data_IF_960961931176
#
_entry.id   IF_960961931176
#
_cell.length_a   1.000
_cell.length_b   1.000
_cell.length_c   1.000
_cell.angle_alpha   90.00
_cell.angle_beta   90.00
_cell.angle_gamma   90.00
#
_symmetry.space_group_name_H-M   'P 1'
#
loop_
_entity.id
_entity.type
_entity.pdbx_description
1 polymer ?
#
# COMPACT_ATOMS: atom_id res chain seq x y z
N UNK A 1 -16.20 30.19 -71.12
CA UNK A 1 -15.29 30.31 -70.89
C UNK A 1 -14.36 30.23 -69.53
N UNK A 2 -14.42 29.57 -68.50
CA UNK A 2 -14.59 27.82 -69.04
C UNK A 2 -14.49 27.56 -67.19
N UNK A 3 -15.72 26.53 -66.88
CA UNK A 3 -15.59 25.37 -66.94
C UNK A 3 -14.65 24.12 -66.73
N UNK A 4 -14.92 22.91 -65.75
CA UNK A 4 -14.25 21.98 -65.95
C UNK A 4 -13.20 21.77 -64.91
N UNK A 5 -12.79 20.90 -63.92
CA UNK A 5 -13.51 19.50 -63.42
C UNK A 5 -13.74 19.32 -62.55
N UNK A 6 -14.79 19.16 -61.62
CA UNK A 6 -15.18 18.04 -60.66
C UNK A 6 -14.97 16.72 -60.55
N UNK A 7 -13.70 16.16 -59.78
CA UNK A 7 -13.74 14.69 -59.97
C UNK A 7 -14.46 14.08 -58.67
N UNK A 8 -15.45 13.41 -58.85
CA UNK A 8 -16.33 12.47 -57.68
C UNK A 8 -15.91 11.30 -57.64
N UNK A 9 -15.16 11.09 -56.46
CA UNK A 9 -14.52 9.58 -55.98
C UNK A 9 -15.60 9.31 -54.72
N UNK A 10 -16.78 8.05 -55.54
CA UNK A 10 -17.51 7.21 -55.48
C UNK A 10 -17.39 6.19 -53.18
N UNK A 11 -18.13 7.38 -52.75
CA UNK A 11 -18.52 6.21 -51.71
C UNK A 11 -18.58 4.44 -51.80
N UNK A 12 -17.55 3.99 -51.33
CA UNK A 12 -17.75 2.78 -51.23
C UNK A 12 -17.89 2.29 -49.67
N UNK A 13 -19.14 1.58 -49.16
CA UNK A 13 -20.23 0.92 -48.36
C UNK A 13 -18.63 -0.17 -48.18
N UNK A 14 -18.53 0.50 -46.31
CA UNK A 14 -17.75 -0.33 -45.39
C UNK A 14 -18.82 -1.78 -45.26
N UNK A 15 -18.80 -2.85 -45.46
CA UNK A 15 -19.20 -4.02 -44.62
C UNK A 15 -19.53 -4.19 -43.15
N UNK A 16 -20.77 -4.21 -42.51
CA UNK A 16 -20.11 -4.60 -41.44
C UNK A 16 -19.31 -5.44 -40.57
N UNK A 17 -18.47 -5.17 -39.87
CA UNK A 17 -17.85 -6.51 -39.09
C UNK A 17 -18.22 -6.82 -38.25
N UNK A 18 -18.01 -8.33 -38.47
CA UNK A 18 -18.77 -9.43 -37.06
C UNK A 18 -18.20 -9.14 -35.47
N UNK A 19 -19.29 -9.45 -34.93
CA UNK A 19 -19.47 -9.03 -33.71
C UNK A 19 -18.69 -9.67 -32.65
N UNK A 20 -17.75 -9.37 -31.79
CA UNK A 20 -16.78 -10.30 -30.71
C UNK A 20 -17.36 -11.46 -30.36
N UNK A 21 -17.25 -12.62 -30.40
CA UNK A 21 -17.65 -13.71 -29.50
C UNK A 21 -17.76 -13.76 -28.01
N UNK A 22 -18.83 -13.33 -27.65
CA UNK A 22 -18.27 -13.72 -25.93
C UNK A 22 -18.24 -14.85 -25.31
N UNK A 23 -17.08 -14.90 -24.57
CA UNK A 23 -16.42 -16.25 -24.00
C UNK A 23 -16.77 -16.07 -22.84
N UNK A 24 -17.99 -17.09 -22.70
CA UNK A 24 -18.46 -17.71 -21.38
C UNK A 24 -17.56 -18.30 -20.46
N UNK A 25 -17.57 -17.42 -18.87
CA UNK A 25 -17.06 -18.29 -17.80
C UNK A 25 -17.35 -19.46 -17.73
N UNK A 26 -16.49 -20.79 -17.35
CA UNK A 26 -16.78 -22.02 -17.29
C UNK A 26 -16.58 -22.04 -15.43
N UNK A 27 -17.81 -22.16 -15.23
CA UNK A 27 -18.29 -23.06 -13.97
C UNK A 27 -18.33 -24.31 -13.83
N UNK A 28 -17.09 -25.30 -13.17
CA UNK A 28 -17.43 -26.44 -12.85
C UNK A 28 -16.23 -27.17 -12.72
N UNK A 29 -15.90 -27.03 -11.75
CA UNK A 29 -15.07 -28.36 -11.27
C UNK A 29 -15.60 -29.81 -10.22
N UNK A 30 -15.37 -30.26 -11.19
CA UNK A 30 -15.73 -31.76 -10.88
C UNK A 30 -14.81 -32.72 -10.59
N UNK A 31 -15.05 -33.42 -9.72
CA UNK A 31 -14.49 -34.47 -8.96
C UNK A 31 -14.35 -35.70 -10.12
N UNK A 32 -13.02 -36.54 -10.35
CA UNK A 32 -12.49 -37.59 -9.83
C UNK A 32 -11.28 -38.39 -10.37
N UNK A 33 -11.03 -39.13 -8.66
CA UNK A 33 -10.18 -40.28 -8.92
C UNK A 33 -8.69 -40.44 -9.09
N UNK A 34 -8.25 -41.23 -8.17
CA UNK A 34 -7.33 -42.05 -7.54
C UNK A 34 -6.31 -42.51 -8.13
N UNK A 35 -5.19 -42.87 -7.57
CA UNK A 35 -4.76 -44.05 -7.57
C UNK A 35 -4.13 -44.38 -5.73
N UNK A 36 -4.10 -45.78 -5.19
CA UNK A 36 -3.86 -46.39 -4.54
C UNK A 36 -2.69 -46.55 -3.67
N UNK A 37 -2.73 -47.09 -2.37
CA UNK A 37 -2.03 -48.16 -2.07
C UNK A 37 -0.90 -47.17 -0.48
N UNK A 38 -0.76 -47.60 0.70
CA UNK A 38 -1.43 -48.57 1.36
C UNK A 38 -0.58 -48.88 2.87
N UNK A 39 -1.45 -49.79 4.01
CA UNK A 39 -0.71 -49.95 5.17
C UNK A 39 -0.64 -49.17 6.31
N UNK A 40 -1.33 -50.02 7.52
CA UNK A 40 -2.24 -51.11 7.74
C UNK A 40 -2.67 -50.62 9.26
N UNK A 41 -3.63 -51.34 9.79
CA UNK A 41 -4.28 -51.14 11.21
C UNK A 41 -3.91 -52.05 11.94
N UNK A 42 -4.03 -52.03 13.51
CA UNK A 42 -3.97 -52.71 14.90
C UNK A 42 -3.33 -51.92 15.88
N UNK A 43 -3.64 -51.83 16.94
CA UNK A 43 -4.48 -52.42 17.76
C UNK A 43 -5.31 -51.19 19.26
N UNK A 44 -6.33 -51.88 19.57
CA UNK A 44 -7.04 -50.78 20.85
C UNK A 44 -6.47 -51.47 22.06
N UNK A 45 -6.61 -50.85 23.11
CA UNK A 45 -7.12 -51.43 24.51
C UNK A 45 -7.58 -49.94 25.25
N UNK A 46 -9.01 -49.81 25.67
CA UNK A 46 -9.72 -49.10 26.47
C UNK A 46 -9.08 -49.06 28.01
N UNK A 47 -9.80 -47.72 28.93
CA UNK A 47 -10.98 -48.43 29.46
C UNK A 47 -11.15 -46.87 30.45
N UNK A 48 -12.54 -46.37 30.66
CA UNK A 48 -12.96 -45.78 31.57
C UNK A 48 -13.40 -44.36 31.55
N UNK A 49 -14.77 -44.05 31.11
CA UNK A 49 -15.47 -43.04 31.53
C UNK A 49 -15.92 -42.14 32.46
N UNK A 50 -17.35 -41.28 32.19
CA UNK A 50 -16.90 -39.83 32.20
C UNK A 50 -17.68 -39.24 33.83
N UNK A 51 -17.92 -37.66 33.72
CA UNK A 51 -18.13 -37.25 35.09
C UNK A 51 -18.58 -35.98 33.99
N UNK A 52 -20.00 -35.74 34.12
CA UNK A 52 -20.74 -34.39 33.58
C UNK A 52 -21.23 -33.14 34.60
N UNK A 53 -21.03 -32.26 34.38
CA UNK A 53 -21.99 -31.47 34.86
C UNK A 53 -22.01 -29.95 33.95
N UNK A 54 -23.51 -29.76 34.14
CA UNK A 54 -23.85 -28.39 33.18
C UNK A 54 -24.12 -27.08 34.38
N UNK A 55 -24.45 -26.20 33.96
CA UNK A 55 -25.29 -24.57 34.48
C UNK A 55 -24.64 -24.20 35.09
N UNK A 56 -24.47 -22.50 34.58
CA UNK A 56 -25.23 -21.19 35.14
C UNK A 56 -24.43 -21.16 36.34
N UNK A 57 -24.50 -19.73 36.97
CA UNK A 57 -24.72 -18.64 37.45
C UNK A 57 -24.37 -17.27 36.58
N UNK A 58 -25.35 -16.37 36.23
CA UNK A 58 -25.13 -15.02 36.06
C UNK A 58 -25.49 -14.34 37.22
N UNK A 59 -25.03 -13.40 37.67
CA UNK A 59 -25.06 -12.03 38.73
C UNK A 59 -24.08 -11.24 38.86
N UNK A 60 -24.79 -9.55 38.48
CA UNK A 60 -24.23 -8.67 38.57
C UNK A 60 -23.73 -7.88 39.82
N UNK A 61 -23.14 -6.64 39.57
CA UNK A 61 -23.23 -5.65 40.12
C UNK A 61 -22.01 -5.96 41.81
N UNK A 62 -21.02 -5.00 41.43
CA UNK A 62 -20.86 -3.93 42.36
C UNK A 62 -20.39 -3.82 44.04
N UNK A 63 -18.82 -3.67 44.18
CA UNK A 63 -18.64 -3.53 45.73
C UNK A 63 -17.14 -4.07 46.16
N UNK A 64 -15.81 -4.02 45.73
CA UNK A 64 -14.79 -4.52 46.29
C UNK A 64 -13.92 -3.91 46.31
N UNK A 65 -14.23 -2.26 47.19
CA UNK A 65 -13.58 -1.54 48.26
C UNK A 65 -14.16 -1.81 49.32
N UNK A 66 -13.80 -2.45 50.21
CA UNK A 66 -13.86 -2.66 51.83
C UNK A 66 -12.97 -3.87 52.20
N UNK A 67 -12.35 -4.51 51.79
CA UNK A 67 -11.43 -5.79 52.48
C UNK A 67 -9.82 -5.63 52.06
N UNK A 68 -8.95 -4.24 52.31
CA UNK A 68 -7.62 -4.32 51.85
C UNK A 68 -7.35 -3.24 53.61
N UNK A 69 -8.03 -3.76 54.80
CA UNK A 69 -7.36 -3.16 55.79
C UNK A 69 -7.42 -3.92 57.20
N UNK A 70 -6.61 -5.14 56.82
CA UNK A 70 -6.03 -6.09 57.84
C UNK A 70 -4.99 -7.30 57.55
N UNK A 71 -3.89 -6.43 56.48
CA UNK A 71 -3.17 -7.57 56.20
C UNK A 71 -1.50 -6.59 56.97
N UNK A 72 -0.92 -7.18 57.45
CA UNK A 72 0.39 -7.10 57.92
C UNK A 72 1.89 -6.41 57.07
N UNK A 73 2.60 -5.29 57.36
CA UNK A 73 3.00 -4.62 56.42
C UNK A 73 3.97 -5.48 55.92
N UNK A 74 4.40 -7.03 56.41
CA UNK A 74 5.48 -8.00 56.13
C UNK A 74 4.79 -8.56 54.69
N UNK A 75 3.42 -8.58 54.61
CA UNK A 75 2.67 -9.20 53.41
C UNK A 75 2.01 -8.27 51.95
N UNK A 76 2.10 -7.12 52.31
CA UNK A 76 2.09 -5.91 51.26
C UNK A 76 3.24 -6.18 50.29
N UNK A 77 4.78 -6.52 50.29
CA UNK A 77 5.86 -6.38 49.85
C UNK A 77 5.31 -7.66 48.53
N UNK A 78 4.80 -9.02 49.31
CA UNK A 78 5.09 -9.90 48.38
C UNK A 78 3.86 -9.71 46.79
N UNK A 79 3.01 -8.87 47.30
CA UNK A 79 1.87 -8.40 46.07
C UNK A 79 2.74 -7.59 45.02
N UNK A 80 3.10 -8.28 43.99
CA UNK A 80 3.29 -7.11 42.51
C UNK A 80 2.22 -6.32 42.50
N UNK A 81 2.53 -5.27 42.37
CA UNK A 81 2.00 -3.91 41.80
C UNK A 81 0.49 -4.73 40.40
N UNK A 82 -0.58 -4.51 40.66
CA UNK A 82 -1.62 -4.69 40.05
C UNK A 82 -1.08 -3.41 38.73
N UNK A 83 -0.44 -3.99 37.87
CA UNK A 83 -0.31 -3.17 36.60
C UNK A 83 -1.70 -2.73 36.06
N UNK A 84 -2.14 -1.14 36.13
CA UNK A 84 -3.31 -1.07 35.68
C UNK A 84 -3.12 -1.25 34.40
N UNK A 85 -3.67 -2.08 33.83
CA UNK A 85 -3.92 -2.00 32.63
C UNK A 85 -4.35 -0.87 31.80
N UNK A 86 -3.55 -0.28 31.01
CA UNK A 86 -3.77 1.18 30.18
C UNK A 86 -4.86 0.70 29.20
N UNK A 87 -6.26 0.98 29.19
CA UNK A 87 -6.87 0.46 27.89
C UNK A 87 -6.36 1.02 26.49
N UNK A 88 -5.68 0.32 25.34
CA UNK A 88 -4.78 0.50 24.77
C UNK A 88 -5.50 1.26 24.06
N UNK A 89 -5.58 2.72 23.29
CA UNK A 89 -6.67 3.16 22.75
C UNK A 89 -6.42 2.25 21.28
N UNK A 90 -7.92 2.57 20.73
CA UNK A 90 -7.96 2.12 19.41
C UNK A 90 -6.86 2.27 18.18
N UNK A 91 -6.29 2.11 17.45
CA UNK A 91 -5.53 2.38 16.10
C UNK A 91 -5.46 2.21 15.09
N UNK A 92 -5.62 2.65 13.99
CA UNK A 92 -5.39 1.94 12.34
C UNK A 92 -4.22 1.73 12.51
N UNK A 93 -3.62 0.84 11.59
CA UNK A 93 -2.60 0.26 10.47
C UNK A 93 -2.37 1.43 9.18
N UNK A 94 -1.09 2.57 9.49
CA UNK A 94 -1.21 3.35 8.26
C UNK A 94 -1.08 2.46 7.24
N UNK A 95 -1.51 2.74 5.89
CA UNK A 95 -1.26 1.79 4.43
C UNK A 95 0.63 1.93 3.85
N UNK A 96 1.15 0.89 3.65
CA UNK A 96 2.13 0.74 2.74
C UNK A 96 2.34 0.10 2.11
N UNK A 97 2.64 0.74 1.06
CA UNK A 97 3.06 -0.02 -0.44
C UNK A 97 4.48 -0.11 -0.50
N UNK A 98 4.88 -0.52 -0.68
CA UNK A 98 6.60 -0.55 -1.43
C UNK A 98 7.32 -1.75 -1.86
N UNK A 99 8.08 -1.33 -3.30
CA UNK A 99 8.54 -2.05 -4.03
C UNK A 99 10.25 -2.12 -3.77
N UNK A 100 10.87 -3.21 -3.51
CA UNK A 100 12.34 -3.00 -2.90
C UNK A 100 13.34 -3.85 -4.12
N UNK A 101 14.48 -3.13 -3.55
CA UNK A 101 15.35 -4.27 -4.05
C UNK A 101 16.48 -4.84 -3.01
N UNK A 102 16.85 -6.03 -3.15
CA UNK A 102 17.63 -6.40 -2.35
C UNK A 102 19.28 -6.85 -2.96
N UNK A 103 19.97 -6.97 -2.20
CA UNK A 103 21.39 -7.44 -2.45
C UNK A 103 21.79 -8.29 -1.56
N UNK A 104 22.20 -9.44 -2.40
CA UNK A 104 23.09 -11.19 -1.44
C UNK A 104 23.75 -10.52 -1.22
N UNK A 105 24.50 -10.80 -0.22
CA UNK A 105 25.74 -10.84 0.74
C UNK A 105 26.64 -12.16 0.71
N UNK A 106 25.85 -13.28 -0.34
CA UNK A 106 26.71 -14.95 0.26
C UNK A 106 27.93 -14.60 -0.16
N UNK A 107 28.85 -15.36 0.56
CA UNK A 107 30.16 -15.70 0.36
C UNK A 107 30.37 -16.29 -1.27
N UNK A 108 29.31 -17.52 -1.36
CA UNK A 108 29.60 -17.98 -3.15
C UNK A 108 29.53 -17.18 -3.92
N UNK A 109 30.58 -17.22 -5.03
CA UNK A 109 30.57 -16.22 -5.24
C UNK A 109 30.03 -15.80 -6.94
N UNK A 110 28.59 -17.04 -7.14
CA UNK A 110 27.83 -16.61 -7.88
C UNK A 110 26.58 -16.37 -7.78
N UNK A 111 26.44 -16.43 -6.36
CA UNK A 111 25.29 -15.29 -5.33
C UNK A 111 25.83 -13.99 -4.96
N UNK A 112 26.63 -14.25 -4.76
CA UNK A 112 27.53 -12.60 -4.36
C UNK A 112 27.08 -11.82 -4.98
N UNK A 113 26.11 -10.54 -4.53
CA UNK A 113 25.72 -9.05 -5.36
C UNK A 113 24.53 -9.75 -6.65
N UNK A 114 24.04 -10.88 -6.23
CA UNK A 114 22.76 -11.07 -6.92
C UNK A 114 21.64 -9.88 -6.14
N UNK A 115 20.48 -9.35 -7.22
CA UNK A 115 19.74 -8.42 -6.93
C UNK A 115 18.15 -9.68 -7.09
N UNK A 116 17.96 -9.32 -5.99
CA UNK A 116 15.86 -9.71 -6.11
C UNK A 116 15.04 -8.45 -5.75
N UNK A 117 14.49 -8.34 -6.65
CA UNK A 117 12.70 -7.35 -6.72
C UNK A 117 11.97 -7.49 -6.05
N UNK A 118 11.29 -7.07 -5.19
CA UNK A 118 9.87 -7.70 -4.30
C UNK A 118 8.95 -6.81 -4.30
N UNK A 119 7.92 -6.86 -3.17
CA UNK A 119 6.85 -6.09 -3.04
C UNK A 119 6.57 -6.28 -1.20
N UNK A 120 6.48 -5.22 -0.56
CA UNK A 120 5.75 -5.55 0.75
C UNK A 120 5.18 -4.55 1.51
N UNK A 121 4.17 -4.66 2.34
CA UNK A 121 3.87 -3.96 3.36
C UNK A 121 4.12 -4.14 4.12
N UNK A 122 5.67 -4.57 4.42
CA UNK A 122 5.97 -4.45 5.68
C UNK A 122 7.45 -4.46 5.79
N UNK A 123 8.42 -4.02 5.40
CA UNK A 123 9.45 -4.22 4.78
C UNK A 123 10.40 -4.83 6.22
N UNK A 124 10.42 -4.54 7.33
CA UNK A 124 11.22 -5.01 8.46
C UNK A 124 10.55 -6.30 8.70
N UNK A 125 9.45 -6.87 8.74
CA UNK A 125 9.28 -8.35 8.56
C UNK A 125 9.55 -8.93 7.34
N UNK A 126 9.68 -8.40 6.24
CA UNK A 126 9.99 -8.95 4.70
C UNK A 126 11.40 -9.19 4.81
N UNK A 127 12.28 -8.62 5.15
CA UNK A 127 13.53 -8.85 5.18
C UNK A 127 14.22 -9.93 6.18
N UNK A 128 13.45 -10.08 7.38
CA UNK A 128 13.48 -11.13 8.28
C UNK A 128 13.10 -12.73 7.52
N UNK A 129 12.37 -12.60 6.72
CA UNK A 129 11.67 -13.89 6.11
C UNK A 129 12.44 -13.93 5.12
N UNK A 130 13.35 -13.48 4.38
CA UNK A 130 13.78 -13.78 3.01
C UNK A 130 15.38 -14.18 4.05
N UNK A 131 16.17 -13.85 4.74
CA UNK A 131 17.32 -14.40 5.72
C UNK A 131 16.37 -15.64 6.23
N UNK A 132 15.62 -15.60 6.82
CA UNK A 132 14.99 -16.48 7.21
C UNK A 132 14.35 -17.95 6.53
N UNK A 133 14.89 -17.69 5.41
CA UNK A 133 14.42 -19.07 4.23
C UNK A 133 13.28 -19.06 3.78
N UNK A 134 12.78 -19.83 3.01
CA UNK A 134 11.54 -20.17 2.52
C UNK A 134 10.39 -20.93 3.53
N UNK A 135 11.00 -21.46 4.94
CA UNK A 135 10.17 -22.06 6.19
C UNK A 135 9.21 -21.05 6.71
N UNK A 136 10.27 -19.85 6.46
CA UNK A 136 9.72 -18.64 7.49
C UNK A 136 9.14 -17.62 6.37
N UNK A 137 8.73 -18.16 5.44
CA UNK A 137 7.49 -17.14 4.45
C UNK A 137 9.12 -16.51 3.37
N UNK A 138 9.76 -17.06 3.28
CA UNK A 138 11.00 -16.46 2.46
C UNK A 138 10.61 -16.57 0.72
N UNK A 139 10.74 -15.52 -0.36
CA UNK A 139 10.81 -16.16 -1.85
C UNK A 139 11.43 -17.64 -2.17
N UNK A 140 11.20 -18.18 -2.76
CA UNK A 140 11.74 -19.83 -3.32
C UNK A 140 13.17 -18.80 -3.97
N UNK A 141 13.08 -18.15 -4.73
CA UNK A 141 14.18 -17.54 -5.32
C UNK A 141 15.14 -17.10 -4.64
N UNK A 142 15.05 -16.70 -3.56
CA UNK A 142 16.08 -15.86 -2.52
C UNK A 142 16.75 -17.08 -1.21
N UNK A 143 15.90 -18.44 -1.40
CA UNK A 143 16.19 -19.09 -0.36
C UNK A 143 17.82 -19.86 -0.38
N UNK A 144 18.34 -20.01 0.62
CA UNK A 144 19.60 -20.60 1.16
C UNK A 144 20.63 -19.11 -0.05
N UNK A 145 20.57 -18.29 -0.41
CA UNK A 145 21.31 -17.44 -1.50
C UNK A 145 21.21 -16.30 -0.75
N UNK A 146 21.04 -16.41 0.72
CA UNK A 146 21.71 -14.79 1.56
C UNK A 146 22.81 -15.01 1.98
N UNK A 147 23.02 -13.93 3.15
CA UNK A 147 22.21 -13.20 3.54
C UNK A 147 21.68 -12.33 2.56
N UNK A 148 20.87 -11.52 2.80
CA UNK A 148 20.19 -10.69 2.03
C UNK A 148 19.86 -9.00 2.75
N UNK A 149 20.48 -8.20 2.09
CA UNK A 149 20.24 -6.59 2.17
C UNK A 149 19.35 -5.99 1.28
N UNK A 150 18.38 -5.24 2.17
CA UNK A 150 17.56 -4.58 2.07
C UNK A 150 18.09 -3.17 1.09
N UNK A 151 18.65 -2.52 0.12
CA UNK A 151 19.14 -1.67 0.19
C UNK A 151 18.35 -0.53 -0.20
N UNK A 152 17.13 -0.65 -1.41
CA UNK A 152 16.59 0.52 -1.45
C UNK A 152 14.80 0.21 -1.36
N UNK A 153 13.94 0.56 -1.16
CA UNK A 153 12.33 0.76 -1.62
C UNK A 153 12.05 2.23 -2.00
N UNK A 154 10.81 1.49 -2.91
CA UNK A 154 10.30 2.61 -3.90
C UNK A 154 8.89 2.69 -3.06
N UNK A 155 8.38 3.64 -2.71
CA UNK A 155 7.00 3.03 -1.79
C UNK A 155 5.96 4.61 -2.10
N UNK A 156 5.01 4.72 -1.40
CA UNK A 156 3.87 6.01 -1.22
C UNK A 156 2.57 5.27 -2.46
N UNK A 157 2.57 3.98 -2.98
CA UNK A 157 1.90 3.58 -4.28
C UNK A 157 0.53 3.87 -4.06
N UNK A 158 -0.66 4.24 -4.58
CA UNK A 158 -1.55 4.25 -4.09
C UNK A 158 -2.32 3.27 -3.47
N UNK A 159 -2.13 2.24 -4.40
CA UNK A 159 -2.36 0.85 -3.78
C UNK A 159 -1.48 -0.55 -3.98
N UNK A 160 -1.86 -1.88 -3.60
CA UNK A 160 -1.15 -3.17 -4.07
C UNK A 160 -1.03 -3.19 -5.21
N UNK A 161 -1.85 -3.04 -6.43
CA UNK A 161 -2.24 -3.28 -7.83
C UNK A 161 -1.12 -2.32 -8.46
N UNK A 162 -0.75 -0.94 -8.02
CA UNK A 162 0.02 0.13 -8.66
C UNK A 162 1.87 -0.79 -8.97
N UNK A 163 1.60 -1.09 -7.21
CA UNK A 163 2.61 -0.90 -6.61
C UNK A 163 3.36 -2.41 -7.41
N UNK A 164 2.67 -3.77 -7.54
CA UNK A 164 2.59 -4.53 -7.82
C UNK A 164 3.24 -4.73 -9.34
N UNK A 165 2.00 -3.64 -10.36
CA UNK A 165 2.75 -3.85 -12.07
C UNK A 165 4.15 -3.34 -11.73
N UNK A 166 4.26 -2.35 -10.93
CA UNK A 166 5.94 -1.47 -10.45
C UNK A 166 7.07 -2.66 -10.54
N UNK A 167 6.58 -3.49 -9.35
CA UNK A 167 7.45 -4.86 -8.75
C UNK A 167 7.67 -5.67 -10.16
N UNK A 168 6.62 -6.06 -11.06
CA UNK A 168 6.94 -6.60 -12.55
C UNK A 168 7.75 -6.45 -13.33
N UNK A 169 7.51 -4.89 -13.53
CA UNK A 169 7.79 -4.24 -14.44
C UNK A 169 9.54 -3.71 -14.51
N UNK A 170 9.60 -4.22 -12.80
CA UNK A 170 11.41 -3.78 -12.29
C UNK A 170 11.84 -4.98 -12.75
N UNK A 171 11.44 -6.48 -12.46
CA UNK A 171 11.67 -7.77 -12.42
C UNK A 171 11.81 -7.70 -14.05
N UNK A 172 11.29 -7.33 -15.11
CA UNK A 172 11.15 -8.35 -16.37
C UNK A 172 11.05 -6.71 -17.32
N UNK A 173 12.25 -5.94 -17.10
CA UNK A 173 12.08 -4.83 -18.16
C UNK A 173 12.16 -5.01 -19.78
N UNK A 174 12.51 -6.25 -20.03
CA UNK A 174 12.66 -6.50 -21.58
C UNK A 174 10.70 -6.65 -22.18
N UNK A 175 10.10 -7.22 -21.25
CA UNK A 175 9.05 -7.58 -21.11
C UNK A 175 7.68 -6.47 -20.97
N UNK A 176 8.64 -5.31 -20.55
CA UNK A 176 7.25 -4.66 -19.52
C UNK A 176 6.74 -3.37 -20.86
N UNK A 177 5.42 -3.21 -21.27
CA UNK A 177 5.28 -2.48 -22.07
C UNK A 177 5.85 -0.82 -22.02
N UNK A 178 6.47 -0.38 -20.37
CA UNK A 178 6.80 0.69 -20.06
C UNK A 178 7.89 1.36 -20.69
N UNK A 179 8.73 0.38 -21.08
CA UNK A 179 9.92 0.13 -21.33
C UNK A 179 10.85 -0.61 -21.66
N UNK A 180 10.09 -1.67 -22.40
CA UNK A 180 10.77 -2.67 -22.99
C UNK A 180 11.27 -2.29 -24.28
N UNK A 181 10.79 -1.12 -25.73
CA UNK A 181 11.13 -0.49 -26.75
C UNK A 181 12.37 0.09 -26.72
N UNK A 182 12.91 0.31 -25.21
CA UNK A 182 14.43 1.45 -24.53
C UNK A 182 15.56 -0.31 -24.94
N UNK A 183 15.46 -1.06 -25.01
CA UNK A 183 15.55 -2.48 -25.12
C UNK A 183 16.64 -2.55 -24.01
N UNK A 184 17.07 -1.86 -22.73
CA UNK A 184 18.19 -1.77 -22.19
C UNK A 184 18.71 -3.31 -21.72
N UNK A 185 20.16 -2.92 -21.63
CA UNK A 185 21.20 -3.91 -21.57
C UNK A 185 22.14 -3.52 -20.81
N UNK A 186 22.83 -4.43 -19.61
CA UNK A 186 23.57 -4.31 -18.75
C UNK A 186 24.88 -3.68 -19.26
N UNK A 187 25.98 -2.68 -19.15
CA UNK A 187 27.04 -2.71 -19.26
C UNK A 187 27.69 -3.56 -18.50
N UNK A 188 28.98 -3.86 -19.62
CA UNK A 188 30.27 -5.22 -18.45
C UNK A 188 30.60 -4.19 -17.17
N UNK A 189 30.76 -3.18 -17.29
CA UNK A 189 31.60 -2.30 -15.79
C UNK A 189 30.21 -1.55 -14.95
N UNK A 190 28.77 -2.32 -14.99
CA UNK A 190 27.84 -1.80 -14.30
C UNK A 190 27.60 -2.80 -13.43
N UNK A 191 27.37 -2.52 -12.34
CA UNK A 191 27.35 -3.65 -11.16
C UNK A 191 25.75 -4.26 -11.38
N UNK A 192 25.31 -5.12 -11.07
CA UNK A 192 24.03 -5.85 -10.67
C UNK A 192 22.86 -4.64 -9.73
N UNK A 193 23.22 -4.16 -9.04
CA UNK A 193 22.66 -3.08 -8.70
C UNK A 193 22.15 -1.88 -9.14
N UNK A 194 23.51 -1.29 -9.91
CA UNK A 194 23.40 0.04 -10.64
C UNK A 194 22.64 -0.19 -11.52
N UNK A 195 22.18 -1.37 -12.78
CA UNK A 195 21.49 -1.84 -13.21
C UNK A 195 20.21 -1.81 -13.14
N UNK A 196 19.49 -2.18 -11.88
CA UNK A 196 18.49 -2.27 -11.29
C UNK A 196 18.14 -0.92 -10.97
N UNK A 197 18.68 0.12 -10.07
CA UNK A 197 18.30 1.56 -10.39
C UNK A 197 18.32 2.30 -11.81
N UNK A 198 19.05 1.91 -12.45
CA UNK A 198 18.84 2.22 -13.56
C UNK A 198 17.62 2.03 -14.14
N UNK A 199 17.02 0.82 -14.21
CA UNK A 199 15.27 0.38 -14.62
C UNK A 199 14.48 0.99 -13.75
N UNK A 200 14.91 1.34 -12.40
CA UNK A 200 13.68 1.78 -11.55
C UNK A 200 13.56 3.19 -11.81
N UNK A 201 14.82 3.66 -12.81
CA UNK A 201 14.68 5.29 -13.20
C UNK A 201 13.96 5.77 -14.26
N UNK A 202 14.11 4.40 -15.07
CA UNK A 202 13.38 4.52 -16.49
C UNK A 202 12.00 4.33 -15.93
N UNK A 203 11.50 3.97 -15.25
CA UNK A 203 10.07 3.03 -14.72
C UNK A 203 9.38 4.19 -13.99
N UNK A 204 10.18 4.80 -12.55
CA UNK A 204 10.23 6.11 -12.13
C UNK A 204 9.43 7.24 -13.60
N UNK A 205 10.01 7.69 -14.40
CA UNK A 205 10.02 8.47 -15.41
C UNK A 205 8.56 7.84 -16.42
N UNK A 206 8.12 6.91 -16.49
CA UNK A 206 7.15 6.15 -16.96
C UNK A 206 5.78 6.06 -16.64
N UNK A 207 4.72 6.31 -17.42
CA UNK A 207 3.57 6.00 -17.51
C UNK A 207 3.10 4.87 -16.41
N UNK A 208 2.04 4.32 -15.80
CA UNK A 208 1.75 5.35 -14.96
C UNK A 208 2.12 5.80 -13.64
N UNK A 209 3.93 5.45 -13.34
CA UNK A 209 4.35 5.91 -12.37
C UNK A 209 5.01 7.21 -11.95
N UNK A 210 4.99 8.15 -12.93
CA UNK A 210 5.69 9.00 -13.27
C UNK A 210 4.60 10.27 -13.04
N UNK A 211 3.65 9.81 -12.63
CA UNK A 211 1.92 10.96 -12.09
C UNK A 211 1.59 9.96 -10.97
N UNK A 212 2.72 9.42 -10.07
CA UNK A 212 2.67 9.61 -8.63
C UNK A 212 3.35 9.79 -7.69
N UNK A 213 2.80 10.37 -6.40
CA UNK A 213 3.81 10.98 -5.44
C UNK A 213 4.60 10.10 -4.52
N UNK A 214 5.66 9.33 -5.66
CA UNK A 214 6.21 8.01 -5.02
C UNK A 214 7.36 8.59 -4.06
N UNK A 215 8.10 8.40 -2.82
CA UNK A 215 9.31 8.26 -2.40
C UNK A 215 9.91 6.88 -2.89
N UNK A 216 11.54 7.52 -3.19
CA UNK A 216 12.74 6.48 -3.39
C UNK A 216 13.09 6.84 -2.14
N UNK A 217 13.60 5.58 -1.03
CA UNK A 217 13.86 5.77 -0.01
C UNK A 217 15.45 4.36 0.06
N UNK A 218 16.61 5.18 0.32
CA UNK A 218 17.46 4.68 0.37
C UNK A 218 17.77 3.75 2.07
N UNK A 219 17.53 2.34 2.03
CA UNK A 219 17.74 1.61 3.55
C UNK A 219 18.88 1.74 3.99
N UNK A 220 20.02 1.22 2.66
CA UNK A 220 21.54 1.06 3.37
C UNK A 220 22.52 2.28 2.77
N UNK A 221 22.52 3.54 3.21
CA UNK A 221 23.43 4.41 2.97
C UNK A 221 24.35 4.08 2.65
N UNK A 222 25.36 3.06 2.51
CA UNK A 222 26.96 2.35 1.81
C UNK A 222 26.50 1.69 0.81
N UNK A 223 25.12 1.42 0.51
CA UNK A 223 25.01 1.00 -0.81
C UNK A 223 24.78 2.27 -2.04
N UNK A 224 24.27 3.41 -1.32
CA UNK A 224 23.87 4.65 -1.93
C UNK A 224 24.15 4.95 -3.96
N UNK A 225 24.11 5.00 -4.65
CA UNK A 225 24.84 5.68 -5.81
C UNK A 225 24.33 6.84 -6.47
N UNK A 226 25.16 7.68 -7.40
CA UNK A 226 24.20 8.33 -7.76
C UNK A 226 23.42 7.96 -8.91
N UNK A 227 22.15 8.64 -8.91
CA UNK A 227 21.69 8.18 -9.77
C UNK A 227 21.69 8.34 -11.21
N UNK A 228 21.76 7.90 -12.89
CA UNK A 228 22.47 7.78 -14.13
C UNK A 228 21.98 9.13 -14.11
N UNK A 229 22.39 10.51 -14.72
CA UNK A 229 22.58 11.46 -15.44
C UNK A 229 22.13 11.29 -16.74
N UNK A 230 21.74 10.50 -17.44
CA UNK A 230 20.79 9.92 -18.76
C UNK A 230 19.42 10.37 -18.03
N UNK A 231 19.10 9.51 -16.53
CA UNK A 231 17.67 9.22 -16.52
C UNK A 231 17.44 9.43 -14.97
N UNK A 232 17.78 10.63 -14.73
CA UNK A 232 17.30 10.87 -12.93
C UNK A 232 16.16 10.81 -12.66
N UNK A 233 16.34 10.79 -11.45
CA UNK A 233 14.69 10.52 -10.82
C UNK A 233 13.51 11.47 -11.06
N UNK A 234 12.76 11.40 -11.48
CA UNK A 234 11.75 12.42 -11.66
C UNK A 234 11.79 13.82 -10.68
N UNK A 235 12.00 14.69 -10.83
CA UNK A 235 11.57 16.25 -9.98
C UNK A 235 10.93 15.54 -8.48
N UNK A 236 9.75 15.55 -8.71
CA UNK A 236 8.59 15.38 -7.88
C UNK A 236 8.56 13.93 -6.83
N UNK A 237 9.53 13.07 -7.13
CA UNK A 237 9.68 11.61 -6.23
C UNK A 237 10.81 12.23 -5.55
N UNK A 238 10.17 12.06 -4.14
CA UNK A 238 10.77 12.63 -2.98
C UNK A 238 12.35 11.39 -2.75
N UNK A 239 13.53 11.79 -2.31
CA UNK A 239 14.73 10.87 -2.29
C UNK A 239 14.32 11.07 -0.54
N UNK A 240 14.42 10.13 0.01
CA UNK A 240 14.32 9.67 1.76
C UNK A 240 15.44 8.53 2.12
N UNK A 241 15.99 8.61 3.44
CA UNK A 241 17.06 7.78 4.07
C UNK A 241 16.74 7.13 4.78
N UNK A 242 17.04 6.29 5.79
CA UNK A 242 16.82 5.43 7.20
C UNK A 242 15.78 4.45 6.65
N UNK A 243 15.64 3.77 7.62
CA UNK A 243 14.41 2.31 7.83
C UNK A 243 12.77 2.80 7.56
N UNK A 244 12.33 2.25 7.42
CA UNK A 244 10.78 2.01 6.88
C UNK A 244 9.89 2.11 8.50
N UNK A 245 9.91 3.03 9.26
CA UNK A 245 9.06 2.76 10.54
C UNK A 245 7.77 2.61 9.94
N UNK A 246 6.50 1.54 10.94
CA UNK A 246 5.51 1.36 10.51
C UNK A 246 4.55 2.22 12.02
N UNK A 247 4.21 2.83 11.10
CA UNK A 247 3.52 3.78 11.83
C UNK A 247 1.93 3.31 12.22
N UNK A 248 1.12 3.65 12.92
CA UNK A 248 -0.23 3.78 13.38
C UNK A 248 -1.12 4.84 13.96
N UNK A 249 -2.24 5.33 13.29
CA UNK A 249 -2.68 6.54 13.69
C UNK A 249 -3.82 5.95 14.88
N UNK A 250 -3.70 6.97 15.73
CA UNK A 250 -4.94 6.64 16.93
C UNK A 250 -6.22 6.94 16.40
N UNK A 251 -7.39 6.32 16.61
CA UNK A 251 -9.15 6.79 16.48
C UNK A 251 -9.23 7.98 16.94
N UNK A 252 -9.46 8.82 17.03
CA UNK A 252 -10.17 10.11 17.84
C UNK A 252 -11.07 10.05 18.58
N UNK A 253 -11.33 9.61 19.61
CA UNK A 253 -12.24 8.73 20.22
C UNK A 253 -13.39 10.41 21.01
N UNK A 254 -13.06 11.30 21.14
CA UNK A 254 -13.91 12.32 21.25
C UNK A 254 -14.45 13.07 20.39
N UNK A 255 -15.87 13.68 20.15
CA UNK A 255 -16.57 14.11 19.17
C UNK A 255 -15.69 15.86 18.94
N UNK A 256 -14.97 16.26 19.67
CA UNK A 256 -14.16 17.57 19.36
C UNK A 256 -13.02 17.68 18.70
N UNK A 257 -12.77 16.06 18.20
CA UNK A 257 -11.80 15.74 17.60
C UNK A 257 -12.06 15.61 15.95
N UNK A 258 -13.66 15.70 15.43
CA UNK A 258 -14.17 15.59 14.05
C UNK A 258 -14.58 17.02 13.58
N UNK A 259 -14.35 17.25 12.58
CA UNK A 259 -15.66 18.23 12.15
C UNK A 259 -16.22 17.63 10.89
N UNK A 260 -17.51 18.69 11.21
CA UNK A 260 -18.80 18.32 9.95
C UNK A 260 -17.85 18.61 8.67
N UNK A 261 -18.32 17.29 7.56
CA UNK A 261 -18.34 17.60 6.35
C UNK A 261 -19.12 18.79 5.74
N UNK A 262 -18.45 19.83 5.76
CA UNK A 262 -18.82 21.25 5.62
C UNK A 262 -19.25 21.48 3.80
N UNK A 263 -19.35 22.16 3.06
CA UNK A 263 -19.54 22.83 1.64
C UNK A 263 -17.76 22.82 1.37
N UNK A 264 -18.19 22.39 0.04
CA UNK A 264 -16.56 21.99 -0.96
C UNK A 264 -16.95 23.72 -1.18
N UNK A 265 -15.22 24.26 -0.88
CA UNK A 265 -15.04 25.87 -0.99
C UNK A 265 -14.63 25.81 -1.93
N UNK A 266 -15.26 25.26 -3.17
CA UNK A 266 -15.22 25.74 -4.97
C UNK A 266 -16.37 26.07 -5.14
N UNK A 267 -17.68 24.98 -5.36
CA UNK A 267 -18.97 24.93 -5.74
C UNK A 267 -19.76 25.07 -4.64
N UNK A 268 -19.53 25.41 -3.70
CA UNK A 268 -20.57 25.65 -2.55
C UNK A 268 -21.35 24.65 -2.16
N UNK A 269 -21.61 23.86 -3.03
CA UNK A 269 -22.40 22.55 -2.50
C UNK A 269 -21.66 21.63 -1.48
N UNK A 270 -23.10 20.89 -0.73
CA UNK A 270 -22.56 20.00 0.06
C UNK A 270 -21.68 18.79 -0.53
N UNK A 271 -20.52 18.18 0.80
CA UNK A 271 -20.21 16.96 -0.35
C UNK A 271 -20.72 15.78 0.90
N UNK A 272 -21.35 15.31 -0.20
CA UNK A 272 -22.52 13.78 0.82
C UNK A 272 -21.68 12.95 0.89
N UNK A 273 -20.43 12.30 0.55
CA UNK A 273 -19.74 11.00 0.64
C UNK A 273 -18.63 11.66 0.76
N UNK A 274 -17.82 10.76 1.83
CA UNK A 274 -16.24 10.85 2.27
C UNK A 274 -15.34 10.44 1.19
N UNK A 275 -15.97 9.19 0.09
CA UNK A 275 -14.83 9.30 -1.30
C UNK A 275 -14.83 10.26 -2.27
N UNK A 276 -15.92 11.70 -2.06
CA UNK A 276 -15.75 12.86 -2.53
C UNK A 276 -14.49 13.55 -2.11
N UNK A 277 -14.69 13.77 -1.28
CA UNK A 277 -14.20 14.67 0.05
C UNK A 277 -12.21 14.70 -0.16
N UNK A 278 -11.93 16.19 -0.85
CA UNK A 278 -10.48 16.14 -0.49
C UNK A 278 -10.22 17.63 0.62
N UNK A 279 -8.99 17.21 1.43
CA UNK A 279 -8.93 18.37 2.23
C UNK A 279 -7.51 19.39 1.92
N UNK A 280 -7.43 20.46 1.77
CA UNK A 280 -6.01 21.24 1.93
C UNK A 280 -4.70 20.30 3.14
N UNK A 281 -3.55 20.41 2.58
CA UNK A 281 -2.59 20.09 3.79
C UNK A 281 -3.07 21.40 5.22
N UNK A 282 -2.96 22.10 4.84
CA UNK A 282 -2.41 23.50 5.43
C UNK A 282 -3.72 24.13 6.06
N UNK A 283 -4.56 24.70 5.32
CA UNK A 283 -6.15 25.30 5.68
C UNK A 283 -7.03 24.37 6.27
N UNK A 284 -7.20 23.29 5.47
CA UNK A 284 -7.80 22.19 5.65
C UNK A 284 -9.10 22.19 5.33
N UNK A 285 -9.28 23.15 4.32
CA UNK A 285 -10.81 23.95 3.59
C UNK A 285 -10.62 22.27 2.63
N UNK A 286 -12.25 21.90 2.78
CA UNK A 286 -12.76 20.80 1.83
C UNK A 286 -12.98 20.98 0.68
N UNK A 287 -12.98 20.34 -0.51
CA UNK A 287 -13.14 20.06 -1.74
C UNK A 287 -13.49 19.16 -2.15
N UNK A 288 -14.59 19.13 -3.09
CA UNK A 288 -14.83 17.83 -3.96
C UNK A 288 -13.70 17.49 -5.14
N UNK A 289 -13.28 16.02 -4.98
CA UNK A 289 -12.25 15.68 -5.85
C UNK A 289 -12.54 16.27 -7.05
N UNK A 290 -13.42 15.70 -7.84
CA UNK A 290 -14.01 16.20 -9.15
C UNK A 290 -13.86 17.93 -9.27
N UNK A 291 -14.39 18.72 -7.99
CA UNK A 291 -14.05 20.34 -8.46
C UNK A 291 -11.83 20.62 -8.12
N UNK A 292 -11.96 19.98 -7.59
CA UNK A 292 -10.10 20.41 -7.14
C UNK A 292 -9.30 19.98 -8.10
N UNK A 293 -9.71 18.95 -8.53
CA UNK A 293 -9.06 18.60 -10.08
C UNK A 293 -8.85 19.50 -11.35
N UNK A 294 -10.44 19.32 -11.89
CA UNK A 294 -10.76 20.97 -12.40
C UNK A 294 -10.04 21.95 -12.40
N UNK A 295 -9.99 22.17 -11.47
CA UNK A 295 -9.30 23.75 -10.98
C UNK A 295 -7.81 23.74 -11.13
N UNK A 296 -6.89 22.40 -11.02
CA UNK A 296 -5.75 22.15 -11.01
C UNK A 296 -5.16 21.81 -12.11
N UNK A 297 -6.18 21.24 -13.04
CA UNK A 297 -5.90 20.87 -14.22
C UNK A 297 -6.06 21.77 -15.36
N UNK A 298 -6.72 23.33 -14.90
CA UNK A 298 -7.08 24.43 -16.07
C UNK A 298 -6.62 24.16 -17.28
N UNK A 299 -4.66 23.90 -17.21
CA UNK A 299 -3.72 24.30 -18.19
C UNK A 299 -3.36 22.87 -19.45
N UNK A 300 -4.09 22.00 -18.33
CA UNK A 300 -3.72 20.45 -18.21
C UNK A 300 -4.93 19.58 -19.05
N UNK A 301 -5.88 19.95 -18.74
CA UNK A 301 -7.26 19.29 -19.26
C UNK A 301 -7.43 18.09 -20.53
N UNK A 302 -6.81 18.56 -21.45
CA UNK A 302 -6.67 17.51 -22.45
C UNK A 302 -6.41 16.16 -22.55
N UNK A 303 -5.37 15.80 -21.61
CA UNK A 303 -4.76 14.16 -21.50
C UNK A 303 -4.60 13.60 -20.04
N UNK A 304 -5.03 14.15 -19.28
CA UNK A 304 -4.73 14.26 -17.98
C UNK A 304 -5.81 14.06 -16.74
N UNK A 305 -5.74 13.19 -16.29
CA UNK A 305 -7.37 12.90 -15.35
C UNK A 305 -7.23 13.39 -14.35
N UNK A 306 -6.58 13.61 -13.45
CA UNK A 306 -5.90 14.19 -12.14
C UNK A 306 -4.48 15.08 -12.04
N UNK A 307 -4.59 15.95 -11.21
CA UNK A 307 -3.27 16.98 -11.45
C UNK A 307 -1.95 16.06 -10.57
N UNK A 308 -0.73 16.44 -10.88
CA UNK A 308 0.78 15.95 -9.66
C UNK A 308 0.31 17.03 -9.06
N UNK A 309 0.68 18.32 -8.90
CA UNK A 309 0.74 19.03 -8.15
C UNK A 309 -1.05 19.86 -8.31
N UNK A 310 -0.91 19.93 -6.85
CA UNK A 310 -1.93 20.90 -6.48
C UNK A 310 -1.63 22.47 -5.48
N UNK A 311 -2.04 23.70 -6.26
CA UNK A 311 -2.37 24.38 -5.13
C UNK A 311 -3.97 24.96 -4.61
N UNK A 312 -4.27 25.07 -2.87
CA UNK A 312 -5.28 25.24 -2.59
C UNK A 312 -5.68 26.55 -3.10
N UNK A 313 -6.82 26.76 -3.27
CA UNK A 313 -7.86 27.97 -3.72
C UNK A 313 -8.28 29.18 -2.80
N UNK A 314 -8.17 28.46 -1.75
CA UNK A 314 -8.05 29.41 -0.26
C UNK A 314 -6.79 29.85 0.41
N UNK A 315 -5.81 29.50 0.09
CA UNK A 315 -4.60 29.71 1.05
C UNK A 315 -3.42 29.46 -0.05
N UNK A 316 -3.34 28.95 -0.74
CA UNK A 316 -2.55 28.85 -1.90
C UNK A 316 -1.35 28.34 -1.73
N UNK A 317 -1.33 27.22 -0.64
CA UNK A 317 -0.49 26.14 -0.36
C UNK A 317 -0.60 25.28 -1.21
N UNK A 318 0.87 24.73 -1.42
CA UNK A 318 1.20 23.86 -2.77
C UNK A 318 1.34 22.34 -1.92
N UNK A 319 0.86 21.04 -2.68
CA UNK A 319 0.92 20.17 -2.28
C UNK A 319 0.84 18.47 -3.43
N UNK A 320 1.15 17.57 -3.22
CA UNK A 320 0.38 16.67 -4.13
C UNK A 320 -0.81 16.21 -3.90
N UNK A 321 -1.65 15.79 -5.12
CA UNK A 321 -2.32 15.09 -5.53
C UNK A 321 -2.28 13.88 -4.70
N UNK A 322 -0.85 13.24 -4.75
CA UNK A 322 -1.25 11.73 -3.77
C UNK A 322 -1.33 12.04 -2.37
N UNK A 323 -0.55 12.89 -1.88
CA UNK A 323 -0.56 13.23 -0.87
C UNK A 323 -2.26 13.39 -0.25
N UNK A 324 -3.13 14.30 -1.02
CA UNK A 324 -4.32 14.47 -0.17
C UNK A 324 -5.40 13.29 -0.73
N UNK A 325 -4.61 12.67 -1.46
CA UNK A 325 -5.61 11.07 -2.11
C UNK A 325 -5.51 9.97 -0.71
N UNK A 326 -4.24 9.70 -0.13
CA UNK A 326 -3.75 9.45 0.94
C UNK A 326 -4.43 9.77 2.24
N UNK A 327 -4.31 11.20 2.38
CA UNK A 327 -5.80 11.81 3.60
C UNK A 327 -6.97 11.03 3.25
N UNK A 328 -7.53 11.24 2.06
CA UNK A 328 -8.85 11.00 2.03
C UNK A 328 -9.07 9.59 2.55
N UNK A 329 -8.33 8.31 1.95
CA UNK A 329 -8.01 6.93 2.03
C UNK A 329 -7.82 6.33 3.97
N UNK A 330 -6.98 7.57 4.31
CA UNK A 330 -7.21 7.47 6.04
C UNK A 330 -8.50 7.56 6.45
N UNK A 331 -9.40 9.12 5.70
CA UNK A 331 -10.42 9.48 6.89
C UNK A 331 -11.13 8.19 6.13
N UNK A 332 -11.17 7.25 5.23
CA UNK A 332 -12.36 6.79 5.31
C UNK A 332 -11.89 5.14 6.17
N UNK A 333 -10.95 4.95 6.41
CA UNK A 333 -10.33 3.94 7.33
C UNK A 333 -10.93 4.39 8.65
N UNK A 334 -10.41 5.59 9.20
CA UNK A 334 -10.62 6.12 10.33
C UNK A 334 -12.36 5.83 10.70
N UNK A 335 -13.32 6.46 9.37
CA UNK A 335 -14.91 6.22 9.48
C UNK A 335 -14.91 4.70 9.39
N UNK A 336 -14.50 3.72 9.12
CA UNK A 336 -14.74 2.48 8.92
C UNK A 336 -14.57 1.69 10.84
N UNK A 337 -14.01 2.29 11.51
CA UNK A 337 -13.14 2.03 12.22
C UNK A 337 -13.36 2.91 13.83
N UNK A 338 -14.68 3.97 13.33
CA UNK A 338 -14.84 4.48 14.61
C UNK A 338 -16.45 3.94 15.27
N UNK A 339 -16.31 4.57 16.33
CA UNK A 339 -17.73 3.21 17.04
C UNK A 339 -19.07 4.36 16.43
N UNK A 340 -20.36 3.41 16.61
CA UNK A 340 -21.31 3.89 15.97
C UNK A 340 -21.48 4.82 16.74
N UNK A 341 -21.59 5.28 18.17
CA UNK A 341 -21.58 6.57 18.76
C UNK A 341 -21.05 7.72 18.65
N UNK A 342 -20.39 8.08 17.44
CA UNK A 342 -19.80 9.32 16.99
C UNK A 342 -20.56 9.85 15.37
N UNK A 343 -20.58 10.83 15.62
CA UNK A 343 -21.32 11.58 14.18
C UNK A 343 -20.93 10.80 13.09
N UNK A 344 -22.02 10.28 12.27
CA UNK A 344 -21.97 9.80 10.97
C UNK A 344 -21.77 10.88 9.80
N UNK A 345 -20.48 10.90 9.52
CA UNK A 345 -19.62 11.59 8.41
C UNK A 345 -19.05 12.97 9.03
N UNK A 346 -18.38 13.10 9.65
CA UNK A 346 -17.48 13.65 10.62
C UNK A 346 -16.13 13.41 10.04
N UNK A 347 -15.21 14.12 9.80
CA UNK A 347 -14.02 14.05 9.35
C UNK A 347 -12.79 14.69 10.49
N UNK A 348 -11.84 13.41 11.13
CA UNK A 348 -11.04 13.77 11.73
C UNK A 348 -9.83 15.30 11.69
N UNK A 349 -10.16 15.61 12.37
CA UNK A 349 -8.96 17.34 12.51
C UNK A 349 -7.54 16.80 11.91
N UNK A 350 -6.76 15.64 12.56
CA UNK A 350 -5.47 15.45 11.63
C UNK A 350 -5.46 14.93 10.40
N UNK A 351 -4.57 15.50 9.91
CA UNK A 351 -4.35 14.70 8.48
C UNK A 351 -3.59 13.11 8.14
N UNK A 352 -3.69 12.36 7.50
CA UNK A 352 -2.81 11.35 7.47
C UNK A 352 -1.21 11.86 7.81
N UNK A 353 -0.55 11.17 8.51
CA UNK A 353 0.92 11.15 8.67
C UNK A 353 1.41 10.93 7.29
N UNK A 354 2.84 12.29 6.71
CA UNK A 354 3.27 11.90 5.67
C UNK A 354 4.35 10.60 5.63
N UNK A 355 4.42 9.82 5.14
CA UNK A 355 5.28 8.49 5.33
C UNK A 355 6.65 8.65 4.29
#
# INVERSE_FOLDING_TARGET
>A
MDESDCIVLDSKESSPMPAPAVYGIPTSFKDDNLCQFSFSDSTRRSLSQPITFNEFYMKDDDKEDDVLEALSTSAQALVSPVKKRCKKQPSILDEFFGVYCLISRSQLKHYKNRCYIGYTVDPNRRINQHNGGREKGGAKKTDSKGPWDMVCIIHGFPNSVAALRFEWAWQNPEKSKAIKDLNLKKNKKETPFAFRLRIACHLLNSFPWCRYALTFRWLLVSEELPFPSDVPIPSHVRTAYGLVEKTSTLIPQESRQYVNRGSCSLCKKSIERLIHILRCTDCKACFHSKCLAEYNLKDEKKSQLFPLHCECPKCFAKFFWGDIIRDQHHMLKIDEAKSEDLEKGSVPLTLAPAN
#
